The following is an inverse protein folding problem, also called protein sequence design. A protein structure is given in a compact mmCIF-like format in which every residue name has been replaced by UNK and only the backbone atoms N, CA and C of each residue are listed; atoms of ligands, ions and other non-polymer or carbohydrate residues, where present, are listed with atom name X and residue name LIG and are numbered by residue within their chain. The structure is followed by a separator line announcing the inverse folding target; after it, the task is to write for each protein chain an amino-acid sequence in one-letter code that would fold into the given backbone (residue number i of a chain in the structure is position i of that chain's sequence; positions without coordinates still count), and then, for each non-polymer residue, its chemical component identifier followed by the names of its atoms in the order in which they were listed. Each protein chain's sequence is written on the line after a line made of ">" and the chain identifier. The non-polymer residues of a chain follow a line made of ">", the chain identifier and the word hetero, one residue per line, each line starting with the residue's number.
data_IF_671122471846
#
_entry.id   IF_671122471846
#
_cell.length_a   1.000
_cell.length_b   1.000
_cell.length_c   1.000
_cell.angle_alpha   90.00
_cell.angle_beta   90.00
_cell.angle_gamma   90.00
#
_symmetry.space_group_name_H-M   'P 1'
#
loop_
_entity.id
_entity.type
_entity.pdbx_description
1 polymer ?
#
# COMPACT_ATOMS: atom_id res chain seq x y z
N UNK A 1 -11.45 -21.41 14.87
CA UNK A 1 -12.91 -21.46 16.08
C UNK A 1 -13.70 -22.84 15.84
N UNK A 2 -14.22 -23.72 16.54
CA UNK A 2 -14.91 -24.58 16.42
C UNK A 2 -16.32 -24.61 16.92
N UNK A 3 -17.08 -24.29 15.49
CA UNK A 3 -18.85 -23.60 15.86
C UNK A 3 -19.40 -25.29 16.18
N UNK A 4 -20.46 -24.88 16.93
CA UNK A 4 -21.90 -26.20 17.17
C UNK A 4 -22.25 -26.74 15.62
N UNK A 5 -21.84 -28.09 16.02
CA UNK A 5 -22.70 -28.46 14.37
C UNK A 5 -24.24 -28.38 14.96
N UNK A 6 -25.07 -28.11 16.03
CA UNK A 6 -26.29 -27.91 15.73
C UNK A 6 -26.41 -25.80 14.93
N UNK A 7 -25.36 -25.27 14.96
CA UNK A 7 -25.80 -23.63 14.52
C UNK A 7 -24.83 -23.87 13.56
N UNK A 8 -24.07 -24.83 12.77
CA UNK A 8 -23.44 -25.00 11.08
C UNK A 8 -25.25 -25.62 10.71
N UNK A 9 -25.78 -26.61 11.01
CA UNK A 9 -27.30 -27.09 10.68
C UNK A 9 -28.37 -25.49 10.36
N UNK A 10 -28.65 -25.11 11.48
CA UNK A 10 -29.19 -24.04 11.20
C UNK A 10 -28.85 -23.12 10.76
N UNK A 11 -27.80 -22.48 10.70
CA UNK A 11 -27.14 -21.60 9.46
C UNK A 11 -27.32 -22.10 8.37
N UNK A 12 -27.00 -23.26 7.86
CA UNK A 12 -27.46 -23.79 6.25
C UNK A 12 -28.41 -24.09 5.93
N UNK A 13 -29.81 -24.43 6.40
CA UNK A 13 -30.89 -24.90 6.44
C UNK A 13 -32.05 -23.43 6.61
N UNK A 14 -31.52 -22.83 7.30
CA UNK A 14 -32.93 -21.43 7.36
C UNK A 14 -32.10 -19.84 6.92
N UNK A 15 -31.02 -19.55 7.88
CA UNK A 15 -30.25 -18.15 7.97
C UNK A 15 -29.92 -18.38 6.02
N UNK A 16 -29.25 -18.88 5.85
CA UNK A 16 -28.12 -19.01 4.39
C UNK A 16 -29.47 -18.64 3.81
N UNK A 17 -30.53 -19.79 3.21
CA UNK A 17 -31.42 -19.68 2.23
C UNK A 17 -32.28 -18.23 2.08
N UNK A 18 -32.47 -18.04 3.40
CA UNK A 18 -33.36 -17.14 3.63
C UNK A 18 -32.57 -15.73 3.17
N UNK A 19 -31.59 -15.18 3.56
CA UNK A 19 -30.53 -14.75 2.67
C UNK A 19 -30.77 -14.72 1.51
N UNK A 20 -30.56 -15.55 1.15
CA UNK A 20 -30.48 -15.49 -0.57
C UNK A 20 -31.69 -14.92 -1.05
N UNK A 21 -33.10 -15.83 -0.38
CA UNK A 21 -34.30 -15.52 -0.77
C UNK A 21 -34.32 -13.77 -0.66
N UNK A 22 -34.15 -13.19 0.20
CA UNK A 22 -34.32 -11.57 0.54
C UNK A 22 -33.21 -10.75 -0.63
N UNK A 23 -32.24 -11.70 -0.92
CA UNK A 23 -30.84 -11.07 -2.15
C UNK A 23 -31.81 -11.26 -3.38
N UNK A 24 -32.66 -12.17 -3.74
CA UNK A 24 -33.25 -12.22 -5.04
C UNK A 24 -34.31 -11.17 -4.61
N UNK A 25 -35.24 -11.12 -3.95
CA UNK A 25 -35.97 -10.00 -4.03
C UNK A 25 -35.44 -9.12 -3.93
N UNK A 26 -34.82 -8.34 -3.34
CA UNK A 26 -34.31 -6.91 -3.24
C UNK A 26 -33.90 -6.80 -4.70
N UNK A 27 -33.36 -7.84 -5.49
CA UNK A 27 -32.70 -7.44 -6.61
C UNK A 27 -33.80 -7.26 -8.01
N UNK A 28 -34.84 -8.11 -7.56
CA UNK A 28 -36.20 -8.06 -8.40
C UNK A 28 -36.84 -6.65 -8.22
N UNK A 29 -37.05 -6.18 -7.09
CA UNK A 29 -37.26 -4.84 -6.03
C UNK A 29 -36.34 -4.26 -7.05
N UNK A 30 -35.29 -3.66 -7.32
CA UNK A 30 -34.55 -2.75 -7.59
C UNK A 30 -34.51 -3.03 -9.20
N UNK A 31 -34.80 -4.09 -9.97
CA UNK A 31 -34.89 -4.27 -11.45
C UNK A 31 -36.63 -3.65 -11.41
N UNK A 32 -37.49 -3.68 -10.87
CA UNK A 32 -38.74 -3.24 -11.28
C UNK A 32 -38.59 -1.32 -10.59
N UNK A 33 -37.82 -0.98 -9.79
CA UNK A 33 -37.87 0.22 -9.26
C UNK A 33 -36.84 1.12 -10.27
N UNK A 34 -35.74 0.51 -11.01
CA UNK A 34 -35.34 0.73 -12.37
C UNK A 34 -35.67 1.12 -13.54
N UNK A 35 -36.41 0.32 -13.94
CA UNK A 35 -37.57 -0.08 -15.33
C UNK A 35 -38.81 1.19 -15.01
N UNK A 36 -39.12 1.23 -13.54
CA UNK A 36 -39.89 2.67 -13.57
C UNK A 36 -39.46 3.87 -13.49
N UNK A 37 -38.03 4.38 -12.86
CA UNK A 37 -37.37 5.45 -12.95
C UNK A 37 -36.66 6.03 -14.23
N UNK A 38 -36.51 4.69 -14.98
CA UNK A 38 -35.85 5.05 -15.82
C UNK A 38 -36.35 5.84 -17.41
N UNK A 39 -36.78 6.65 -18.08
CA UNK A 39 -36.87 7.30 -19.12
C UNK A 39 -37.03 5.73 -20.44
N UNK A 40 -38.03 5.88 -21.01
CA UNK A 40 -38.24 5.00 -22.19
C UNK A 40 -37.38 5.45 -22.80
N UNK A 41 -36.14 4.60 -23.80
CA UNK A 41 -34.89 4.80 -24.11
C UNK A 41 -33.58 4.94 -23.90
N UNK A 42 -33.78 5.07 -22.47
CA UNK A 42 -32.26 4.97 -22.05
C UNK A 42 -32.16 3.84 -21.19
N UNK A 43 -33.26 2.87 -20.99
CA UNK A 43 -32.79 1.85 -20.49
C UNK A 43 -31.48 0.67 -20.79
N UNK A 44 -30.15 0.89 -19.46
CA UNK A 44 -29.38 0.09 -20.00
C UNK A 44 -29.62 -1.31 -19.44
N UNK A 45 -30.78 -1.36 -18.53
CA UNK A 45 -30.64 -2.23 -17.79
C UNK A 45 -31.69 -3.95 -18.41
N UNK A 46 -31.48 -4.36 -19.16
CA UNK A 46 -32.11 -5.48 -19.83
C UNK A 46 -32.52 -6.67 -18.46
N UNK A 47 -33.73 -7.65 -18.98
CA UNK A 47 -34.04 -8.91 -18.25
C UNK A 47 -32.85 -9.85 -18.42
N UNK A 48 -32.24 -9.34 -19.22
CA UNK A 48 -30.74 -10.10 -19.15
C UNK A 48 -29.54 -10.17 -17.80
N UNK A 49 -30.08 -9.28 -17.94
CA UNK A 49 -29.08 -8.62 -16.81
C UNK A 49 -29.36 -8.95 -15.35
N UNK A 50 -30.95 -8.51 -14.81
CA UNK A 50 -31.52 -9.43 -13.81
C UNK A 50 -31.19 -11.37 -13.65
N UNK A 51 -31.50 -11.42 -14.54
CA UNK A 51 -31.39 -12.91 -14.82
C UNK A 51 -29.68 -13.28 -14.54
N UNK A 52 -28.93 -12.87 -14.90
CA UNK A 52 -27.55 -12.90 -14.67
C UNK A 52 -27.03 -13.06 -13.45
N UNK A 53 -27.49 -11.67 -12.59
CA UNK A 53 -27.39 -11.48 -11.61
C UNK A 53 -28.11 -12.42 -10.49
N UNK A 54 -29.19 -12.86 -10.52
CA UNK A 54 -29.91 -13.84 -10.09
C UNK A 54 -28.96 -15.21 -10.06
N UNK A 55 -28.28 -15.61 -11.30
CA UNK A 55 -27.51 -16.70 -11.37
C UNK A 55 -26.50 -16.58 -10.49
N UNK A 56 -26.13 -15.72 -10.52
CA UNK A 56 -24.77 -14.95 -9.63
C UNK A 56 -24.82 -15.38 -8.45
N UNK A 57 -25.97 -14.76 -7.53
CA UNK A 57 -26.49 -14.92 -6.64
C UNK A 57 -26.82 -16.44 -6.01
N UNK A 58 -27.58 -17.06 -6.66
CA UNK A 58 -27.92 -18.73 -6.58
C UNK A 58 -26.27 -19.49 -6.50
N UNK A 59 -25.30 -19.09 -7.30
CA UNK A 59 -24.38 -19.89 -7.10
C UNK A 59 -23.26 -19.18 -6.14
N UNK A 60 -23.36 -18.19 -5.66
CA UNK A 60 -22.79 -17.73 -4.71
C UNK A 60 -23.12 -18.29 -3.63
N UNK A 61 -24.48 -18.25 -2.94
CA UNK A 61 -25.20 -18.81 -1.86
C UNK A 61 -25.23 -20.07 -1.83
N UNK A 62 -25.40 -21.22 -2.84
CA UNK A 62 -24.93 -22.52 -2.79
C UNK A 62 -23.48 -22.92 -2.53
N UNK A 63 -22.57 -21.86 -2.80
CA UNK A 63 -21.16 -22.36 -2.34
C UNK A 63 -20.71 -21.75 -1.18
N UNK A 64 -21.45 -21.00 -1.12
CA UNK A 64 -21.87 -20.51 0.87
C UNK A 64 -21.84 -21.97 2.07
N UNK A 65 -23.32 -22.41 1.40
CA UNK A 65 -23.71 -22.96 2.18
C UNK A 65 -23.39 -24.52 2.09
N UNK A 66 -23.05 -25.16 0.62
CA UNK A 66 -21.85 -25.83 0.40
C UNK A 66 -20.51 -25.74 1.69
N UNK A 67 -19.97 -24.53 1.69
CA UNK A 67 -18.83 -24.33 3.09
C UNK A 67 -19.51 -24.33 4.25
N UNK A 68 -20.73 -24.43 4.42
CA UNK A 68 -21.60 -24.31 6.19
C UNK A 68 -21.50 -22.99 6.53
N UNK A 69 -21.64 -22.14 5.90
CA UNK A 69 -21.68 -20.86 5.96
C UNK A 69 -20.06 -20.36 6.35
N UNK A 70 -18.97 -21.08 6.26
CA UNK A 70 -17.37 -20.48 6.64
C UNK A 70 -17.35 -19.68 5.85
N UNK A 71 -16.70 -18.15 6.22
CA UNK A 71 -15.91 -17.35 4.91
C UNK A 71 -14.82 -18.11 4.86
N UNK A 72 -14.61 -18.66 3.38
CA UNK A 72 -12.85 -18.76 3.12
C UNK A 72 -12.13 -18.18 3.26
N UNK A 73 -12.83 -16.61 3.39
CA UNK A 73 -11.81 -15.46 4.25
C UNK A 73 -11.22 -15.34 5.31
N UNK A 74 -11.62 -15.92 6.59
CA UNK A 74 -11.34 -15.72 7.85
C UNK A 74 -10.71 -16.68 8.23
N UNK A 75 -9.02 -16.87 7.65
CA UNK A 75 -7.92 -17.13 7.83
C UNK A 75 -7.46 -16.36 9.46
N UNK A 76 -6.79 -17.20 10.55
CA UNK A 76 -6.14 -16.58 11.55
C UNK A 76 -5.01 -16.40 11.30
N UNK A 77 -4.38 -14.92 11.60
CA UNK A 77 -3.01 -15.01 11.04
C UNK A 77 -2.36 -14.46 12.89
N UNK A 78 -1.13 -14.73 13.04
CA UNK A 78 -0.54 -14.17 13.97
C UNK A 78 -0.05 -12.59 13.52
N UNK A 79 0.48 -12.43 11.82
CA UNK A 79 0.78 -11.16 11.93
C UNK A 79 -0.33 -11.07 10.23
N UNK A 80 -0.49 -10.46 9.96
CA UNK A 80 -1.72 -9.89 8.33
C UNK A 80 -0.42 -10.11 7.74
N UNK A 81 -0.31 -10.83 6.81
CA UNK A 81 0.33 -10.98 5.73
C UNK A 81 0.07 -9.66 4.88
N UNK A 82 1.12 -9.26 3.46
CA UNK A 82 0.54 -8.83 2.55
C UNK A 82 -0.31 -9.43 1.89
N UNK A 83 -1.54 -8.28 1.06
CA UNK A 83 -2.68 -8.79 0.36
C UNK A 83 -2.29 -8.14 -1.08
N UNK A 84 -1.92 -9.86 -1.94
CA UNK A 84 -1.82 -9.99 -3.15
C UNK A 84 -2.88 -9.63 -4.33
N UNK A 85 -3.83 -9.12 -3.84
CA UNK A 85 -4.90 -8.68 -4.78
C UNK A 85 -5.10 -7.18 -5.03
N UNK A 86 -5.43 -6.82 -6.36
CA UNK A 86 -5.87 -5.74 -6.83
C UNK A 86 -7.43 -5.21 -6.28
N UNK A 87 -8.03 -6.42 -6.72
CA UNK A 87 -9.44 -6.41 -7.09
C UNK A 87 -10.47 -6.75 -5.94
N UNK A 88 -10.02 -8.16 -5.86
CA UNK A 88 -10.80 -9.11 -4.75
C UNK A 88 -10.80 -8.89 -3.34
N UNK A 89 -11.02 -8.60 -2.36
CA UNK A 89 -11.11 -8.93 -0.94
C UNK A 89 -10.80 -10.34 -0.88
N UNK A 90 -9.53 -10.81 -0.75
CA UNK A 90 -9.23 -12.06 0.04
C UNK A 90 -8.54 -12.25 1.24
N UNK A 91 -8.51 -13.67 2.12
CA UNK A 91 -8.22 -13.51 3.40
C UNK A 91 -7.11 -12.65 4.32
N UNK A 92 -6.11 -12.47 3.57
CA UNK A 92 -5.23 -11.47 3.75
C UNK A 92 -5.83 -9.91 4.17
N UNK A 93 -6.72 -9.57 3.08
CA UNK A 93 -7.83 -8.18 2.80
C UNK A 93 -8.36 -8.50 4.64
N UNK A 94 -9.21 -9.29 4.45
CA UNK A 94 -10.37 -9.32 5.67
C UNK A 94 -9.63 -9.37 6.78
N UNK A 95 -8.75 -10.32 6.81
CA UNK A 95 -7.26 -10.20 7.99
C UNK A 95 -7.03 -8.59 8.80
N UNK A 96 -6.80 -7.60 7.47
CA UNK A 96 -6.81 -6.66 7.84
C UNK A 96 -8.01 -5.22 8.33
N UNK A 97 -8.85 -6.10 8.43
CA UNK A 97 -10.16 -5.40 8.20
C UNK A 97 -10.27 -5.82 10.17
N UNK A 98 -10.03 -7.06 10.54
CA UNK A 98 -9.86 -7.26 11.84
C UNK A 98 -9.35 -6.13 12.36
N UNK A 99 -7.95 -5.65 12.25
CA UNK A 99 -6.82 -5.00 12.47
C UNK A 99 -7.68 -3.47 12.59
N UNK A 100 -7.92 -2.87 11.13
CA UNK A 100 -8.54 -1.92 11.76
C UNK A 100 -10.50 -2.12 10.43
N UNK A 101 -10.94 -2.51 11.60
CA UNK A 101 -12.61 -2.04 11.37
C UNK A 101 -13.03 -0.83 10.59
N UNK A 102 -12.49 0.34 11.23
CA UNK A 102 -12.78 1.79 9.88
C UNK A 102 -12.22 1.64 8.73
N UNK A 103 -11.71 0.46 8.33
CA UNK A 103 -10.78 0.84 6.91
C UNK A 103 -10.78 -0.86 6.49
N UNK A 104 -10.90 -1.23 5.50
CA UNK A 104 -10.87 -2.20 4.46
C UNK A 104 -12.12 -2.61 4.70
N UNK A 105 -12.80 -1.69 4.28
CA UNK A 105 -14.55 -2.28 4.54
C UNK A 105 -14.90 -3.01 2.78
N UNK A 106 -14.58 -2.68 2.41
CA UNK A 106 -14.67 -4.12 0.94
C UNK A 106 -15.31 -5.25 1.10
N UNK A 107 -16.18 -6.00 1.30
CA UNK A 107 -16.28 -7.74 1.52
C UNK A 107 -16.09 -8.71 0.41
N UNK A 108 -16.53 -7.87 -0.65
CA UNK A 108 -15.87 -8.74 -2.16
C UNK A 108 -14.96 -7.96 -3.27
N UNK A 109 -15.27 -6.92 -3.46
CA UNK A 109 -14.35 -5.95 -4.39
C UNK A 109 -13.74 -4.88 -3.42
N UNK A 110 -12.69 -4.36 -3.50
CA UNK A 110 -11.74 -3.22 -3.39
C UNK A 110 -12.19 -2.23 -3.61
N UNK A 111 -13.38 -2.02 -4.36
CA UNK A 111 -13.56 -0.35 -5.84
C UNK A 111 -13.96 0.17 -4.73
N UNK A 112 -14.65 0.09 -3.47
CA UNK A 112 -15.00 0.92 -2.49
C UNK A 112 -14.19 1.66 -1.96
N UNK A 113 -12.82 1.19 -1.35
CA UNK A 113 -11.77 1.34 -0.77
C UNK A 113 -10.89 2.01 -1.12
N UNK A 114 -10.55 1.52 -2.26
CA UNK A 114 -10.15 2.34 -3.48
C UNK A 114 -10.48 3.94 -4.11
N UNK A 115 -11.94 3.55 -4.58
CA UNK A 115 -12.49 5.02 -4.51
C UNK A 115 -12.59 6.15 -3.47
N UNK A 116 -12.31 5.36 -2.14
CA UNK A 116 -12.55 6.36 -0.85
C UNK A 116 -11.23 6.30 -0.07
N UNK A 117 -10.40 5.89 -0.65
CA UNK A 117 -9.05 5.77 0.10
C UNK A 117 -9.50 5.20 1.65
N UNK A 118 -9.54 4.24 1.68
CA UNK A 118 -9.91 3.15 2.92
C UNK A 118 -9.56 1.55 3.05
N UNK A 119 -8.73 1.68 2.09
CA UNK A 119 -8.09 0.57 2.32
C UNK A 119 -6.45 0.30 2.52
N UNK A 120 -6.40 1.29 3.32
CA UNK A 120 -4.71 1.75 4.35
C UNK A 120 -4.66 2.28 5.05
N UNK A 121 -3.88 2.72 6.88
CA UNK A 121 -4.48 3.24 7.36
C UNK A 121 -3.00 3.40 8.27
N UNK A 122 -2.64 5.02 8.82
CA UNK A 122 -1.17 4.99 8.92
C UNK A 122 -1.76 5.05 10.39
N UNK A 123 -2.75 5.27 10.70
CA UNK A 123 -3.45 5.70 12.43
C UNK A 123 -3.16 5.11 12.99
N UNK A 124 -2.42 5.70 14.73
CA UNK A 124 -1.80 4.65 15.79
C UNK A 124 -0.27 4.00 15.46
N UNK A 125 -0.08 4.36 14.01
CA UNK A 125 1.38 3.79 13.94
C UNK A 125 3.06 4.54 14.14
N UNK A 126 3.79 4.24 14.90
CA UNK A 126 5.03 5.15 15.01
C UNK A 126 5.91 4.88 13.69
N UNK A 127 6.30 6.16 13.24
CA UNK A 127 6.78 6.55 12.38
C UNK A 127 8.25 6.62 12.58
N UNK A 128 8.80 6.50 11.77
CA UNK A 128 10.62 7.15 11.88
C UNK A 128 10.78 7.21 10.41
N UNK A 129 11.57 8.86 10.43
CA UNK A 129 11.89 9.53 8.93
C UNK A 129 13.08 9.88 8.99
N UNK A 130 14.16 9.57 7.83
CA UNK A 130 15.14 10.14 7.43
C UNK A 130 14.55 11.45 6.10
N UNK A 131 15.65 12.59 6.12
CA UNK A 131 15.79 13.69 5.65
C UNK A 131 14.50 14.88 5.88
N UNK A 132 14.37 14.29 7.17
CA UNK A 132 12.62 15.47 7.71
C UNK A 132 12.94 16.78 7.71
N UNK A 133 13.74 16.91 7.33
CA UNK A 133 14.07 18.78 7.20
C UNK A 133 14.20 18.84 5.65
N UNK A 134 14.27 18.03 4.61
CA UNK A 134 13.93 17.70 3.45
C UNK A 134 12.51 18.77 3.00
N UNK A 135 12.48 18.90 1.70
CA UNK A 135 11.03 19.96 1.45
C UNK A 135 9.93 18.44 1.62
N UNK A 136 10.23 17.35 0.97
CA UNK A 136 9.32 16.04 1.01
C UNK A 136 9.37 16.01 2.46
N UNK A 137 10.58 15.36 2.91
CA UNK A 137 10.26 15.26 4.55
C UNK A 137 9.22 15.64 5.54
N UNK A 138 9.33 17.46 5.44
CA UNK A 138 8.76 18.25 6.04
C UNK A 138 7.17 17.71 5.80
N UNK A 139 6.84 17.92 4.18
CA UNK A 139 5.29 17.90 3.48
C UNK A 139 4.97 16.92 3.80
N UNK A 140 5.48 14.74 4.61
CA UNK A 140 4.61 13.82 4.46
C UNK A 140 4.59 14.25 5.83
N UNK A 141 5.61 14.48 6.75
CA UNK A 141 5.45 14.39 8.16
C UNK A 141 4.23 15.42 8.69
N UNK A 142 3.83 16.20 8.06
CA UNK A 142 2.80 17.58 8.08
C UNK A 142 1.34 16.63 7.65
N UNK A 143 1.32 15.79 6.96
CA UNK A 143 0.46 14.91 6.30
C UNK A 143 0.27 13.84 6.84
N UNK A 144 0.96 12.96 7.61
CA UNK A 144 1.00 11.81 9.15
C UNK A 144 0.73 12.46 10.01
N UNK A 145 1.19 13.32 10.32
CA UNK A 145 0.30 14.15 11.76
C UNK A 145 -1.22 14.49 11.72
N UNK A 146 -1.50 14.84 10.36
CA UNK A 146 -2.94 14.76 10.41
C UNK A 146 -3.63 13.34 10.20
N UNK A 147 -3.33 12.93 9.97
CA UNK A 147 -3.49 10.92 9.52
C UNK A 147 -4.00 10.81 11.44
N UNK A 148 -3.21 10.46 12.20
CA UNK A 148 -3.35 10.45 13.61
C UNK A 148 -2.03 9.46 13.74
N UNK A 149 -0.84 9.78 13.35
CA UNK A 149 0.04 8.77 13.48
C UNK A 149 0.32 8.66 15.29
N UNK A 150 0.67 7.70 15.70
CA UNK A 150 1.00 7.53 17.58
C UNK A 150 2.45 8.96 17.22
N UNK A 151 3.04 8.84 17.07
CA UNK A 151 4.56 9.84 17.14
C UNK A 151 5.43 9.39 15.92
N UNK A 152 5.92 10.36 15.78
CA UNK A 152 7.03 10.76 14.75
C UNK A 152 8.12 11.21 14.96
N UNK A 153 9.54 10.41 14.65
CA UNK A 153 10.94 10.55 14.65
C UNK A 153 11.68 10.44 13.87
N UNK A 154 12.27 11.71 13.28
CA UNK A 154 13.21 12.22 12.46
C UNK A 154 14.64 12.13 12.34
N UNK A 155 15.31 10.81 12.24
CA UNK A 155 16.68 11.10 12.54
C UNK A 155 17.79 11.89 11.28
N UNK A 156 18.35 12.47 11.86
CA UNK A 156 19.44 13.69 11.38
C UNK A 156 20.69 13.36 11.33
N UNK A 157 21.07 13.07 10.05
CA UNK A 157 22.37 13.04 9.63
C UNK A 157 23.47 13.24 9.77
N UNK A 158 24.69 12.74 10.27
CA UNK A 158 25.39 13.86 11.50
C UNK A 158 25.32 13.30 12.68
N UNK A 159 23.98 12.91 13.13
CA UNK A 159 23.37 13.37 14.82
C UNK A 159 23.01 11.62 14.88
N UNK A 160 22.34 11.12 14.06
CA UNK A 160 21.63 9.94 14.59
C UNK A 160 22.32 8.97 14.00
N UNK A 161 22.76 9.18 12.44
CA UNK A 161 23.42 8.12 12.06
C UNK A 161 24.30 9.03 10.89
N UNK A 162 25.30 7.84 10.30
CA UNK A 162 26.16 8.90 9.01
C UNK A 162 26.36 7.59 7.70
N UNK A 163 26.81 7.60 7.23
CA UNK A 163 27.45 6.52 6.08
C UNK A 163 27.97 5.63 6.56
N UNK A 164 28.89 5.51 7.90
CA UNK A 164 29.71 4.54 8.41
C UNK A 164 29.08 3.90 9.92
N UNK A 165 28.76 4.74 10.54
CA UNK A 165 27.67 4.62 11.87
C UNK A 165 26.16 4.51 12.12
N UNK A 166 25.63 3.71 12.15
CA UNK A 166 24.34 3.40 12.16
C UNK A 166 23.59 3.06 13.47
N UNK A 167 24.50 3.40 14.91
CA UNK A 167 24.05 2.11 15.83
C UNK A 167 23.10 2.89 17.03
N UNK A 168 23.39 4.56 16.66
CA UNK A 168 22.31 5.33 17.31
C UNK A 168 20.75 5.30 16.91
N UNK A 169 20.93 4.83 15.63
CA UNK A 169 19.63 5.10 14.38
C UNK A 169 18.79 3.16 15.25
N UNK A 170 19.81 2.48 15.97
CA UNK A 170 18.69 0.99 15.73
C UNK A 170 17.87 1.14 16.92
N UNK A 171 17.93 2.29 18.08
CA UNK A 171 16.79 2.09 19.02
C UNK A 171 15.43 2.78 18.43
N UNK A 172 15.43 3.62 17.86
CA UNK A 172 14.17 4.33 16.81
C UNK A 172 13.80 3.21 16.28
N UNK A 173 14.97 3.01 15.17
CA UNK A 173 14.26 2.14 14.15
C UNK A 173 13.56 -0.08 14.68
N UNK A 174 13.89 -0.06 15.86
CA UNK A 174 13.49 -1.10 16.99
C UNK A 174 11.97 -0.63 17.21
N UNK A 175 12.06 0.29 17.30
CA UNK A 175 10.37 1.03 17.90
C UNK A 175 10.04 1.58 17.02
N UNK A 176 10.05 1.48 15.65
CA UNK A 176 8.64 2.18 14.97
C UNK A 176 8.21 1.16 13.93
N UNK A 177 7.00 1.54 13.63
CA UNK A 177 5.90 0.47 12.77
C UNK A 177 6.33 0.78 11.21
N UNK A 178 6.66 2.35 10.88
CA UNK A 178 7.00 2.77 9.38
C UNK A 178 8.65 3.63 9.24
N UNK A 179 9.27 2.98 8.49
CA UNK A 179 10.59 4.19 8.13
C UNK A 179 10.60 4.25 7.06
N UNK A 180 10.67 5.99 6.70
CA UNK A 180 10.39 6.46 5.76
C UNK A 180 11.81 7.38 5.28
N UNK A 181 12.59 6.68 4.53
CA UNK A 181 14.02 7.10 3.57
C UNK A 181 13.52 8.26 2.70
N UNK A 182 13.51 9.49 2.75
CA UNK A 182 13.37 10.63 2.70
C UNK A 182 14.64 11.42 2.23
N UNK A 183 15.73 11.12 2.61
CA UNK A 183 16.80 11.82 2.24
C UNK A 183 17.39 11.07 1.01
N UNK A 184 18.23 12.22 0.76
CA UNK A 184 19.13 12.09 -0.55
C UNK A 184 19.76 13.48 -0.97
N UNK A 185 20.67 13.52 -1.88
CA UNK A 185 21.42 13.85 -2.50
C UNK A 185 21.86 14.03 -3.72
N UNK A 186 21.94 15.14 -4.68
CA UNK A 186 22.98 15.46 -6.27
C UNK A 186 24.28 15.43 -6.16
N UNK A 187 24.96 15.55 -4.78
CA UNK A 187 26.33 15.49 -4.27
C UNK A 187 27.23 14.42 -4.64
N UNK A 188 28.34 14.71 -4.69
CA UNK A 188 29.60 13.67 -4.71
C UNK A 188 28.92 12.20 -4.05
N UNK A 189 28.39 12.02 -3.44
CA UNK A 189 28.05 10.94 -1.97
C UNK A 189 26.83 10.81 -2.04
N UNK A 190 25.61 11.06 -4.01
CA UNK A 190 24.84 10.53 -3.92
C UNK A 190 24.45 8.78 -4.42
N UNK A 191 25.33 8.31 -4.06
CA UNK A 191 25.14 6.50 -4.23
C UNK A 191 25.28 5.92 -2.83
N UNK A 192 26.28 6.50 -1.72
CA UNK A 192 26.12 6.40 -0.39
C UNK A 192 25.02 7.06 0.13
N UNK A 193 24.34 8.24 -0.30
CA UNK A 193 22.96 8.59 0.08
C UNK A 193 21.85 7.99 -0.21
N UNK A 194 21.62 8.25 -1.57
CA UNK A 194 20.60 7.41 -2.47
C UNK A 194 20.32 5.97 -2.37
N UNK A 195 21.73 5.34 -2.25
CA UNK A 195 21.68 3.65 -2.51
C UNK A 195 22.57 3.23 -1.02
N UNK A 196 23.83 3.47 -0.92
CA UNK A 196 24.19 2.16 0.23
C UNK A 196 23.59 2.64 1.43
N UNK A 197 23.36 3.79 2.10
CA UNK A 197 22.58 4.11 3.44
C UNK A 197 21.15 3.53 3.14
N UNK A 198 20.35 3.85 2.28
CA UNK A 198 18.92 3.60 2.45
C UNK A 198 18.95 1.78 2.46
N UNK A 199 19.69 1.23 1.48
CA UNK A 199 19.60 -0.34 1.93
C UNK A 199 19.79 -0.83 3.04
N UNK A 200 21.35 0.03 3.86
CA UNK A 200 21.59 -0.14 5.45
C UNK A 200 20.34 -0.12 6.41
N UNK A 201 19.87 0.73 6.39
CA UNK A 201 18.83 1.46 7.17
C UNK A 201 17.76 0.32 7.11
N UNK A 202 16.83 -0.23 5.80
CA UNK A 202 16.26 -1.28 5.56
C UNK A 202 16.83 -2.54 6.39
N UNK A 203 18.00 -2.75 6.22
CA UNK A 203 18.57 -3.89 6.92
C UNK A 203 18.42 -3.62 8.12
N UNK A 204 18.85 -2.68 9.21
CA UNK A 204 18.56 -2.67 10.49
C UNK A 204 17.01 -2.73 10.66
N UNK A 205 16.63 -1.84 10.21
CA UNK A 205 14.96 -2.06 10.74
C UNK A 205 14.61 -3.42 10.61
N UNK A 206 14.53 -4.05 9.66
CA UNK A 206 14.12 -5.91 9.59
C UNK A 206 14.86 -6.35 10.49
N UNK A 207 16.06 -6.22 10.85
CA UNK A 207 16.80 -6.87 11.77
C UNK A 207 16.76 -6.72 13.42
N UNK A 208 16.17 -5.74 13.28
CA UNK A 208 16.07 -4.67 15.12
C UNK A 208 14.68 -4.72 15.50
N UNK A 209 13.55 -4.60 13.91
CA UNK A 209 12.40 -4.72 14.66
C UNK A 209 11.66 -6.85 15.48
N UNK A 210 10.94 -5.67 16.75
CA UNK A 210 10.73 -7.51 17.24
C UNK A 210 9.63 -7.55 16.24
N UNK A 211 8.67 -8.95 16.57
CA UNK A 211 7.37 -9.22 15.97
C UNK A 211 6.59 -8.57 17.18
N UNK A 212 5.68 -7.56 16.87
CA UNK A 212 4.73 -6.84 17.33
C UNK A 212 3.47 -7.21 17.35
N UNK A 213 3.25 -8.52 19.00
CA UNK A 213 2.32 -8.86 18.97
C UNK A 213 0.68 -8.13 19.25
N UNK A 214 1.00 -6.55 19.53
CA UNK A 214 0.19 -5.83 19.84
C UNK A 214 -0.51 -4.71 18.45
N UNK A 215 0.51 -4.94 17.56
CA UNK A 215 0.04 -4.68 15.88
C UNK A 215 0.33 -5.72 15.28
N UNK A 216 -0.54 -6.43 14.61
CA UNK A 216 -0.06 -7.69 13.79
C UNK A 216 -0.13 -7.00 12.21
N UNK A 217 0.73 -6.49 12.23
CA UNK A 217 0.61 -5.65 10.57
C UNK A 217 2.26 -6.08 10.43
N UNK A 218 2.74 -6.08 9.20
CA UNK A 218 3.74 -6.04 9.27
C UNK A 218 4.57 -4.58 9.06
N UNK A 219 5.71 -4.99 9.36
CA UNK A 219 6.36 -3.45 9.27
C UNK A 219 6.62 -3.15 7.79
N UNK A 220 6.50 -1.58 7.92
CA UNK A 220 6.43 -0.98 6.37
C UNK A 220 7.69 0.16 6.42
N UNK A 221 8.18 -0.12 4.96
CA UNK A 221 9.72 0.97 4.21
C UNK A 221 9.02 1.58 3.07
N UNK A 222 9.37 3.20 3.25
CA UNK A 222 8.85 4.06 2.43
C UNK A 222 9.98 4.46 1.90
N UNK A 223 10.03 4.33 0.67
CA UNK A 223 11.51 4.93 -0.09
C UNK A 223 11.17 5.98 -1.12
N UNK A 224 11.71 7.43 -0.88
CA UNK A 224 11.38 8.22 -1.47
C UNK A 224 12.70 8.15 -3.11
N UNK A 225 11.92 7.38 -4.37
CA UNK A 225 12.66 7.39 -5.35
C UNK A 225 12.55 8.48 -6.48
N UNK A 226 12.62 8.67 -8.07
CA UNK A 226 12.62 9.83 -8.70
C UNK A 226 12.14 8.94 -10.17
N UNK A 227 11.14 9.71 -10.59
CA UNK A 227 11.22 9.42 -12.48
C UNK A 227 12.60 9.40 -12.85
N UNK A 228 13.66 9.80 -12.37
CA UNK A 228 14.91 9.94 -13.14
C UNK A 228 15.83 8.59 -13.21
N UNK A 229 15.18 7.81 -12.01
CA UNK A 229 15.45 6.06 -12.28
C UNK A 229 15.25 5.65 -13.53
N UNK A 230 14.47 6.07 -14.42
CA UNK A 230 13.60 5.25 -15.88
C UNK A 230 14.15 6.39 -16.77
N UNK A 231 14.81 7.50 -16.74
CA UNK A 231 14.52 8.70 -17.45
C UNK A 231 15.78 8.79 -17.70
N UNK A 232 16.28 9.24 -19.22
CA UNK A 232 17.83 9.71 -19.70
C UNK A 232 17.94 10.82 -18.75
N UNK A 233 19.09 11.16 -18.43
CA UNK A 233 19.73 12.32 -17.74
C UNK A 233 19.68 13.63 -18.43
N UNK A 234 19.65 14.03 -20.04
CA UNK A 234 19.83 14.24 -20.92
C UNK A 234 21.17 15.59 -20.82
N UNK A 235 22.26 14.71 -20.30
CA UNK A 235 23.61 15.62 -20.72
C UNK A 235 24.18 16.47 -19.64
N UNK A 236 23.22 16.17 -18.36
CA UNK A 236 23.69 17.23 -17.21
C UNK A 236 24.33 15.87 -16.04
N UNK A 237 25.62 16.44 -15.73
CA UNK A 237 26.75 15.53 -15.40
C UNK A 237 26.37 15.12 -13.88
N UNK A 238 25.42 16.23 -12.87
CA UNK A 238 25.06 16.30 -11.83
C UNK A 238 23.73 14.86 -11.62
N UNK A 239 22.52 15.60 -12.74
CA UNK A 239 21.76 14.76 -13.04
C UNK A 239 22.10 13.15 -13.44
N UNK A 240 23.30 13.02 -14.46
CA UNK A 240 23.91 11.36 -14.66
C UNK A 240 23.97 10.84 -13.08
N UNK A 241 24.74 11.35 -12.37
CA UNK A 241 25.60 10.83 -10.89
C UNK A 241 23.94 10.87 -9.83
N UNK A 242 22.83 11.61 -9.78
CA UNK A 242 21.81 11.55 -9.26
C UNK A 242 20.91 10.07 -9.92
N UNK A 243 20.86 10.06 -11.45
CA UNK A 243 20.29 8.98 -12.10
C UNK A 243 20.82 7.79 -11.52
N UNK A 244 21.83 8.22 -11.62
CA UNK A 244 22.90 6.36 -11.64
C UNK A 244 22.84 5.79 -9.91
N UNK A 245 22.86 6.74 -9.09
CA UNK A 245 22.46 7.11 -7.59
C UNK A 245 21.15 5.91 -7.27
N UNK A 246 20.13 6.66 -7.97
CA UNK A 246 18.96 5.99 -7.74
C UNK A 246 18.41 4.57 -8.96
N UNK A 247 19.24 4.32 -9.78
CA UNK A 247 19.38 3.35 -10.22
C UNK A 247 20.13 2.40 -10.19
N UNK A 248 20.79 2.14 -8.88
CA UNK A 248 21.57 1.68 -8.33
C UNK A 248 21.15 0.74 -7.27
N UNK A 249 19.70 1.48 -6.94
CA UNK A 249 19.49 1.13 -5.52
C UNK A 249 17.89 0.70 -6.51
N UNK A 250 17.17 0.67 -7.36
CA UNK A 250 15.95 -0.34 -7.95
C UNK A 250 16.74 -1.77 -8.16
N UNK A 251 17.59 -2.67 -7.99
CA UNK A 251 17.58 -4.22 -7.71
C UNK A 251 17.26 -4.48 -6.38
N UNK A 252 17.93 -3.65 -5.17
CA UNK A 252 17.11 -3.80 -3.43
C UNK A 252 15.74 -2.98 -3.45
N UNK A 253 15.52 -2.03 -4.15
CA UNK A 253 13.80 -1.77 -4.41
C UNK A 253 12.49 -2.95 -4.14
N UNK A 254 13.47 -3.81 -5.99
CA UNK A 254 12.66 -4.80 -6.20
C UNK A 254 12.90 -6.09 -5.76
N UNK A 255 13.64 -5.97 -4.57
CA UNK A 255 13.60 -7.36 -3.54
C UNK A 255 12.87 -7.00 -2.32
N UNK A 256 12.98 -5.73 -1.88
CA UNK A 256 12.18 -5.63 -1.08
C UNK A 256 11.01 -5.31 -1.39
N UNK A 257 10.43 -5.43 -2.68
CA UNK A 257 8.96 -5.17 -2.99
C UNK A 257 8.32 -6.28 -2.73
N UNK A 258 9.04 -7.60 -3.32
CA UNK A 258 8.70 -8.54 -3.00
C UNK A 258 8.74 -9.56 -1.80
N UNK A 259 9.61 -8.80 -0.50
CA UNK A 259 10.34 -9.39 0.60
C UNK A 259 9.10 -9.63 1.67
N UNK A 260 8.57 -11.11 2.15
CA UNK A 260 7.61 -11.33 2.42
C UNK A 260 6.92 -10.27 4.29
N UNK A 261 8.39 -10.19 4.52
CA UNK A 261 8.58 -9.73 6.04
C UNK A 261 8.06 -8.16 6.52
N UNK A 262 8.23 -7.40 4.80
CA UNK A 262 8.05 -6.20 5.05
C UNK A 262 7.37 -5.32 4.15
N UNK A 263 6.11 -4.39 4.04
CA UNK A 263 5.58 -3.94 3.08
C UNK A 263 6.76 -2.49 2.73
N UNK A 264 7.24 -2.82 1.72
CA UNK A 264 8.05 -1.69 1.14
C UNK A 264 6.68 -0.66 0.17
N UNK A 265 7.09 0.23 -0.03
CA UNK A 265 6.17 1.35 -1.16
C UNK A 265 7.43 2.07 -1.34
N UNK A 266 7.75 1.67 -2.63
CA UNK A 266 8.42 2.47 -3.55
C UNK A 266 7.64 3.73 -4.35
N UNK A 267 8.10 5.38 -3.70
CA UNK A 267 7.18 5.99 -4.22
C UNK A 267 8.24 7.42 -4.91
N UNK A 268 7.47 7.32 -6.03
CA UNK A 268 7.98 8.12 -7.59
C UNK A 268 7.81 9.35 -8.06
N UNK A 269 8.64 10.43 -7.57
CA UNK A 269 8.45 11.53 -7.65
C UNK A 269 8.58 11.95 -8.80
N UNK A 270 8.06 12.65 -9.72
CA UNK A 270 7.99 13.74 -10.79
C UNK A 270 8.99 15.52 -9.71
N UNK A 271 9.50 15.85 -10.55
CA UNK A 271 10.33 16.92 -10.16
C UNK A 271 9.46 18.07 -8.86
N UNK A 272 9.91 18.26 -8.12
CA UNK A 272 8.97 19.11 -7.31
C UNK A 272 10.03 20.33 -6.51
N UNK A 273 9.42 21.15 -6.36
CA UNK A 273 10.01 22.45 -5.71
C UNK A 273 10.56 21.99 -4.55
N UNK A 274 12.09 22.22 -4.41
CA UNK A 274 13.09 21.48 -3.02
C UNK A 274 14.09 21.96 -3.67
N UNK A 275 15.03 21.98 -2.07
CA UNK A 275 16.66 22.93 -2.56
C UNK A 275 16.99 21.85 -3.08
N UNK A 276 16.78 20.45 -3.91
CA UNK A 276 17.12 19.79 -5.10
C UNK A 276 17.12 20.29 -6.33
N UNK A 277 16.11 21.44 -6.60
CA UNK A 277 16.17 21.83 -7.88
C UNK A 277 14.72 22.54 -8.15
N UNK A 278 14.48 23.50 -8.67
CA UNK A 278 13.19 24.06 -9.29
C UNK A 278 12.05 23.18 -10.47
N UNK A 279 10.69 23.39 -9.63
CA UNK A 279 9.52 22.87 -10.89
C UNK A 279 8.34 23.46 -9.83
N UNK A 280 7.40 23.12 -11.18
CA UNK A 280 6.28 24.31 -10.53
C UNK A 280 5.54 23.48 -9.26
N UNK A 281 5.10 22.51 -9.31
CA UNK A 281 4.64 21.86 -8.39
C UNK A 281 5.49 21.45 -6.77
N UNK A 282 4.71 21.52 -5.79
CA UNK A 282 5.22 22.45 -3.79
C UNK A 282 5.33 20.64 -3.64
N UNK A 283 6.24 20.43 -2.58
CA UNK A 283 6.46 19.33 -1.86
C UNK A 283 5.62 18.72 -1.08
N UNK A 284 4.31 19.52 -0.68
CA UNK A 284 3.09 19.57 0.05
C UNK A 284 2.10 19.25 -1.12
N UNK A 285 2.22 19.38 -2.28
CA UNK A 285 1.08 18.76 -3.44
C UNK A 285 2.24 16.96 -3.57
N UNK A 286 3.22 16.72 -3.41
CA UNK A 286 3.75 15.61 -3.43
C UNK A 286 3.78 14.82 -2.44
N UNK A 287 3.39 15.03 -1.16
CA UNK A 287 2.94 14.74 0.15
C UNK A 287 1.44 14.20 0.15
N UNK A 288 0.83 15.17 -0.28
CA UNK A 288 -1.05 15.04 -0.79
C UNK A 288 -1.22 13.83 -1.75
N UNK A 289 -0.62 14.12 -2.94
CA UNK A 289 -0.31 12.47 -3.57
C UNK A 289 0.39 11.29 -3.33
N UNK A 290 1.01 11.67 -2.61
CA UNK A 290 1.24 10.32 -1.61
C UNK A 290 0.82 9.54 -0.77
N UNK A 291 0.47 10.42 -0.03
CA UNK A 291 -1.39 9.69 0.74
C UNK A 291 -2.05 9.56 0.06
N UNK A 292 -2.99 10.08 -0.62
CA UNK A 292 -3.65 9.67 -1.74
C UNK A 292 -3.52 8.13 -2.53
N UNK A 293 -2.29 8.25 -2.68
CA UNK A 293 -1.98 6.75 -3.28
C UNK A 293 -2.19 5.55 -2.34
N UNK A 294 -1.39 6.20 -0.97
CA UNK A 294 -0.64 5.06 0.30
C UNK A 294 -2.30 4.80 0.73
N UNK A 295 -3.27 5.47 0.63
CA UNK A 295 -4.19 5.20 1.44
C UNK A 295 -5.49 4.26 1.00
N UNK A 296 -5.05 4.72 -0.55
CA UNK A 296 -5.61 3.57 -0.97
C UNK A 296 -4.91 1.66 -1.67
N UNK A 297 -4.00 1.98 -0.35
CA UNK A 297 -3.14 0.61 -0.48
C UNK A 297 -1.90 0.36 -1.54
N UNK A 298 -2.03 1.43 -2.32
CA UNK A 298 -0.43 1.52 -3.45
C UNK A 298 0.59 1.21 -2.70
N UNK A 299 1.24 0.12 -3.20
CA UNK A 299 3.01 -0.06 -3.15
C UNK A 299 3.87 0.78 -3.48
N UNK A 300 3.51 0.41 -5.32
CA UNK A 300 3.96 2.10 -5.79
C UNK A 300 3.46 2.62 -6.33
N UNK A 301 3.73 4.03 -5.70
CA UNK A 301 3.18 5.13 -5.74
C UNK A 301 3.54 5.90 -6.51
N UNK A 302 3.09 6.55 -7.77
CA UNK A 302 3.32 7.30 -8.70
C UNK A 302 2.70 8.29 -8.47
N UNK A 303 3.91 9.42 -8.25
CA UNK A 303 3.62 10.97 -7.42
C UNK A 303 4.09 11.92 -9.01
N UNK A 304 3.30 11.77 -10.27
CA UNK A 304 3.87 12.24 -11.41
C UNK A 304 2.53 13.16 -11.43
N UNK A 305 2.84 14.34 -12.61
CA UNK A 305 2.34 15.46 -13.40
C UNK A 305 2.71 14.85 -14.85
N UNK A 306 4.09 14.66 -14.60
CA UNK A 306 4.51 14.24 -16.32
C UNK A 306 3.99 12.86 -16.61
N UNK A 307 3.15 12.23 -16.15
CA UNK A 307 2.59 10.69 -16.26
C UNK A 307 3.83 9.43 -16.11
N UNK A 308 5.09 9.90 -16.36
CA UNK A 308 5.81 9.16 -16.67
C UNK A 308 6.00 7.84 -15.89
N UNK A 309 5.97 8.41 -14.43
CA UNK A 309 5.56 7.07 -12.87
C UNK A 309 5.20 6.09 -13.42
N UNK A 310 3.50 6.22 -14.27
CA UNK A 310 3.23 5.41 -14.29
C UNK A 310 3.47 3.91 -15.83
N UNK A 311 4.32 4.57 -16.31
CA UNK A 311 5.31 3.83 -17.29
C UNK A 311 6.38 3.06 -16.50
N UNK A 312 6.50 3.99 -15.64
CA UNK A 312 8.13 3.04 -15.14
C UNK A 312 7.11 2.24 -14.36
N UNK A 313 6.18 2.20 -13.86
CA UNK A 313 5.80 0.86 -12.88
C UNK A 313 5.85 -0.50 -13.79
N UNK A 314 6.01 -0.49 -15.26
CA UNK A 314 5.58 -1.56 -15.98
C UNK A 314 7.26 -2.06 -15.95
N UNK A 315 7.96 -0.59 -16.49
CA UNK A 315 9.39 -1.11 -16.36
C UNK A 315 10.31 -1.61 -15.12
N UNK A 316 9.88 -1.07 -13.58
CA UNK A 316 9.84 -1.43 -12.36
C UNK A 316 9.45 -2.74 -12.06
N UNK A 317 8.08 -3.60 -12.52
CA UNK A 317 7.65 -4.96 -12.35
C UNK A 317 8.14 -5.90 -12.93
N UNK A 318 8.62 -5.63 -14.11
CA UNK A 318 8.98 -6.52 -15.42
C UNK A 318 10.17 -6.46 -15.98
N UNK A 319 11.28 -5.66 -15.59
CA UNK A 319 12.47 -5.02 -16.01
C UNK A 319 13.52 -5.24 -15.09
N UNK A 320 13.29 -4.66 -13.80
CA UNK A 320 14.39 -4.28 -13.00
C UNK A 320 14.71 -5.67 -12.49
N UNK A 321 16.12 -6.36 -11.86
CA UNK A 321 16.40 -7.47 -11.89
C UNK A 321 16.54 -7.23 -9.80
N UNK A 322 16.46 -8.57 -9.53
CA UNK A 322 16.27 -8.34 -8.05
C UNK A 322 18.12 -8.45 -7.65
N UNK A 323 18.27 -8.13 -6.88
CA UNK A 323 19.43 -7.51 -5.93
C UNK A 323 20.03 -9.10 -5.80
N UNK A 324 21.82 -9.21 -6.62
CA UNK A 324 22.31 -10.48 -6.31
C UNK A 324 22.73 -11.04 -4.74
N UNK A 325 23.06 -12.05 -4.49
CA UNK A 325 23.30 -12.42 -3.15
C UNK A 325 24.47 -11.67 -2.41
N UNK A 326 25.51 -10.53 -3.05
CA UNK A 326 26.53 -9.84 -2.23
C UNK A 326 25.63 -8.88 -2.13
N UNK A 327 24.64 -8.19 -2.28
CA UNK A 327 23.61 -6.97 -2.42
C UNK A 327 22.29 -7.58 -1.91
N UNK A 328 22.27 -8.87 -1.38
CA UNK A 328 21.01 -8.78 -0.36
C UNK A 328 21.45 -8.98 1.10
N UNK A 329 22.70 -8.65 1.41
CA UNK A 329 23.20 -8.60 2.58
C UNK A 329 22.86 -7.53 3.87
#
# INVERSE_FOLDING_TARGET
>A
MNFDDKYLWQNSVQALPLELGLQIFGTVLGYVFATWATPIGLMWITQSHLWLMICIQIIRGTVVILASGRDSNHLVYKTAPKDPNWIFAGPEYHALHHVYPDRYIGSFIKLFDWVWGTAYSVRGKRVVVTGGNGAFGRAIIAELEQEGVQSIHSLKFGVDWDYQNFEKAIAALSACDVLILAHGTKGQDAVESNCNSAVRLVQLFKQNRPIDETSPTLPEVWYVGSEIEFHPAFGNKELQRYSQSKRRFLPHARSFFDDSDIIYRHIVPSAFQSPMGPAILSAGWAAKCTMFWIRRGARYVPVTYTGFAYLNYFKFMYLVPYAQGKDKA
#
